data_IF_378967752190
#
_entry.id   IF_378967752190
#
_cell.length_a   1.000
_cell.length_b   1.000
_cell.length_c   1.000
_cell.angle_alpha   90.00
_cell.angle_beta   90.00
_cell.angle_gamma   90.00
#
_symmetry.space_group_name_H-M   'P 1'
#
loop_
_entity.id
_entity.type
_entity.pdbx_description
1 polymer ?
#
# COMPACT_ATOMS: atom_id res chain seq x y z
N UNK A 1 5.78 -26.11 -14.41
CA UNK A 1 7.22 -26.48 -13.86
C UNK A 1 8.40 -25.36 -14.71
N UNK A 2 8.02 -24.53 -15.65
CA UNK A 2 8.74 -23.22 -16.20
C UNK A 2 8.89 -22.38 -14.92
N UNK A 3 7.94 -21.56 -14.29
CA UNK A 3 8.00 -20.77 -13.75
C UNK A 3 9.08 -20.87 -12.58
N UNK A 4 9.34 -21.70 -11.90
CA UNK A 4 10.79 -21.53 -10.95
C UNK A 4 11.87 -21.76 -11.30
N UNK A 5 12.26 -21.31 -12.74
CA UNK A 5 13.65 -21.78 -13.52
C UNK A 5 13.72 -19.41 -13.83
N UNK A 6 12.49 -18.74 -13.74
CA UNK A 6 13.02 -17.56 -14.10
C UNK A 6 13.28 -16.81 -11.98
N UNK A 7 14.51 -16.53 -11.94
CA UNK A 7 15.01 -15.67 -10.89
C UNK A 7 14.10 -14.20 -10.58
N UNK A 8 12.98 -14.07 -11.38
CA UNK A 8 12.59 -12.22 -10.85
C UNK A 8 11.09 -12.85 -11.60
N UNK A 9 10.50 -13.68 -10.17
CA UNK A 9 8.95 -13.69 -10.64
C UNK A 9 8.67 -12.06 -10.22
N UNK A 10 8.89 -11.50 -9.31
CA UNK A 10 8.84 -10.70 -9.39
C UNK A 10 8.27 -9.30 -10.82
N UNK A 11 9.30 -9.64 -11.53
CA UNK A 11 9.09 -8.67 -12.61
C UNK A 11 7.64 -8.84 -13.65
N UNK A 12 7.06 -9.61 -13.53
CA UNK A 12 5.62 -9.49 -13.65
C UNK A 12 4.95 -8.86 -13.14
N UNK A 13 5.12 -8.26 -11.57
CA UNK A 13 4.12 -7.72 -11.20
C UNK A 13 4.56 -6.53 -11.64
N UNK A 14 5.48 -5.77 -11.99
CA UNK A 14 5.62 -4.63 -12.49
C UNK A 14 4.54 -4.41 -13.57
N UNK A 15 4.34 -5.43 -14.44
CA UNK A 15 3.03 -5.45 -15.53
C UNK A 15 1.53 -4.52 -14.65
N UNK A 16 1.60 -5.17 -13.54
CA UNK A 16 0.18 -5.44 -13.11
C UNK A 16 0.14 -3.99 -12.06
N UNK A 17 1.52 -3.49 -11.54
CA UNK A 17 1.70 -2.50 -10.96
C UNK A 17 1.05 -1.22 -11.94
N UNK A 18 1.72 -0.89 -13.31
CA UNK A 18 1.60 -0.26 -13.95
C UNK A 18 -0.06 -0.24 -14.59
N UNK A 19 -0.56 -1.78 -14.94
CA UNK A 19 -1.95 -1.83 -15.62
C UNK A 19 -2.84 -1.19 -14.58
N UNK A 20 -3.02 -1.82 -13.42
CA UNK A 20 -4.01 -1.66 -12.31
C UNK A 20 -4.16 0.62 -12.50
N UNK A 21 -2.80 1.17 -11.80
CA UNK A 21 -3.05 2.59 -11.73
C UNK A 21 -4.02 3.06 -13.44
N UNK A 22 -3.29 2.70 -14.53
CA UNK A 22 -3.81 3.33 -15.93
C UNK A 22 -4.90 2.73 -16.12
N UNK A 23 -5.58 1.39 -15.65
CA UNK A 23 -7.39 1.60 -15.85
C UNK A 23 -8.00 2.17 -14.83
N UNK A 24 -7.30 2.80 -13.64
CA UNK A 24 -7.79 3.53 -12.75
C UNK A 24 -8.17 4.65 -13.05
N UNK A 25 -7.16 5.64 -13.87
CA UNK A 25 -6.94 6.79 -14.38
C UNK A 25 -8.05 6.75 -15.58
N UNK A 26 -8.04 6.05 -16.47
CA UNK A 26 -8.82 5.97 -17.66
C UNK A 26 -10.30 5.59 -17.00
N UNK A 27 -10.71 4.92 -15.84
CA UNK A 27 -12.46 4.52 -15.28
C UNK A 27 -12.30 5.87 -15.12
N UNK A 28 -11.74 7.03 -14.14
CA UNK A 28 -11.94 8.58 -13.51
C UNK A 28 -12.09 9.50 -14.83
N UNK A 29 -11.48 9.26 -15.81
CA UNK A 29 -11.36 10.23 -17.06
C UNK A 29 -12.67 9.88 -17.09
N UNK A 30 -13.67 8.57 -17.85
CA UNK A 30 -14.66 8.44 -18.11
C UNK A 30 -15.76 8.92 -17.41
N UNK A 31 -15.85 8.82 -16.20
CA UNK A 31 -16.28 9.40 -15.01
C UNK A 31 -16.44 11.07 -15.07
N UNK A 32 -15.10 11.75 -14.98
CA UNK A 32 -15.18 13.19 -15.16
C UNK A 32 -16.16 13.59 -16.26
N UNK A 33 -15.50 12.89 -17.54
CA UNK A 33 -16.27 13.22 -18.93
C UNK A 33 -17.73 13.25 -18.69
N UNK A 34 -18.38 12.33 -18.01
CA UNK A 34 -19.86 11.81 -18.14
C UNK A 34 -20.01 11.59 -16.61
N UNK A 35 -20.82 12.43 -16.09
CA UNK A 35 -20.85 11.82 -14.35
C UNK A 35 -21.82 10.56 -14.39
N UNK A 36 -23.14 10.95 -14.93
CA UNK A 36 -23.83 10.56 -15.24
C UNK A 36 -24.09 8.74 -15.18
N UNK A 37 -22.30 8.65 -15.28
CA UNK A 37 -22.52 7.07 -15.63
C UNK A 37 -22.59 6.29 -14.34
N UNK A 38 -22.11 7.44 -13.09
CA UNK A 38 -21.95 7.05 -11.36
C UNK A 38 -23.86 6.52 -11.12
N UNK A 39 -24.64 7.27 -11.73
CA UNK A 39 -25.95 6.88 -11.78
C UNK A 39 -26.70 6.19 -12.37
N UNK A 40 -26.39 5.80 -13.76
CA UNK A 40 -26.59 4.72 -14.81
C UNK A 40 -26.71 3.36 -13.97
N UNK A 41 -25.15 3.02 -13.70
CA UNK A 41 -24.45 1.84 -13.19
C UNK A 41 -24.32 1.83 -11.20
N UNK A 42 -25.30 2.09 -11.21
CA UNK A 42 -25.23 2.27 -9.39
C UNK A 42 -24.76 1.07 -8.70
N UNK A 43 -25.16 -0.30 -9.22
CA UNK A 43 -24.57 -1.10 -8.76
C UNK A 43 -23.49 -1.47 -8.85
N UNK A 44 -22.83 -1.23 -10.11
CA UNK A 44 -21.53 -1.78 -9.94
C UNK A 44 -20.36 -0.42 -9.43
N UNK A 45 -21.09 0.81 -8.91
CA UNK A 45 -20.22 1.71 -8.03
C UNK A 45 -20.94 1.68 -6.74
N UNK A 46 -21.73 0.81 -6.32
CA UNK A 46 -22.05 0.59 -4.72
C UNK A 46 -21.52 -0.85 -4.34
N UNK A 47 -21.22 -1.73 -5.46
CA UNK A 47 -20.81 -3.50 -5.46
C UNK A 47 -19.48 -2.73 -5.07
N UNK A 48 -19.14 -2.39 -5.61
CA UNK A 48 -16.84 -2.03 -5.84
C UNK A 48 -16.46 -1.33 -4.39
N UNK A 49 -17.16 0.02 -4.48
CA UNK A 49 -16.81 0.06 -2.82
C UNK A 49 -17.51 -0.33 -1.56
N UNK A 50 -18.11 -1.20 -1.79
CA UNK A 50 -19.03 -1.90 -0.42
C UNK A 50 -17.62 -3.69 -0.84
N UNK A 51 -16.90 -4.10 -1.92
CA UNK A 51 -15.93 -5.30 -1.93
C UNK A 51 -15.12 -4.69 -1.14
N UNK A 52 -14.19 -3.80 -1.83
CA UNK A 52 -13.15 -2.88 -1.10
C UNK A 52 -12.78 -2.18 -0.25
N UNK A 53 -13.86 -1.95 0.44
CA UNK A 53 -14.32 -0.88 1.60
C UNK A 53 -14.21 -2.59 2.68
N UNK A 54 -15.32 -3.05 2.80
CA UNK A 54 -15.14 -4.04 3.32
C UNK A 54 -14.34 -5.01 3.91
N UNK A 55 -13.83 -5.56 2.82
CA UNK A 55 -12.42 -6.44 2.75
C UNK A 55 -11.04 -5.55 3.54
N UNK A 56 -11.08 -4.10 3.51
CA UNK A 56 -10.70 -3.37 4.31
C UNK A 56 -10.53 -3.18 5.54
N UNK A 57 -11.84 -3.13 5.94
CA UNK A 57 -12.50 -2.67 7.02
C UNK A 57 -12.40 -4.46 8.05
N UNK A 58 -12.61 -5.62 7.49
CA UNK A 58 -12.36 -6.79 7.93
C UNK A 58 -11.28 -7.34 8.19
N UNK A 59 -9.99 -6.57 7.59
CA UNK A 59 -8.75 -6.44 7.97
C UNK A 59 -8.09 -5.48 8.82
N UNK A 60 -8.86 -4.75 9.19
CA UNK A 60 -8.40 -3.97 10.15
C UNK A 60 -8.93 -4.29 11.33
N UNK A 61 -10.17 -4.82 11.92
CA UNK A 61 -11.26 -5.59 12.87
C UNK A 61 -10.57 -6.75 13.43
N UNK A 62 -10.19 -7.38 12.07
CA UNK A 62 -9.64 -8.80 12.23
C UNK A 62 -8.82 -8.90 11.60
N UNK A 63 -7.15 -8.98 12.14
CA UNK A 63 -6.27 -8.81 11.48
C UNK A 63 -6.24 -10.49 11.49
N UNK A 64 -6.22 -11.29 12.08
CA UNK A 64 -5.73 -12.81 12.43
C UNK A 64 -7.02 -13.84 11.39
N UNK A 65 -7.54 -13.05 10.35
CA UNK A 65 -8.57 -13.98 9.30
C UNK A 65 -7.42 -14.04 8.32
N UNK A 66 -6.31 -12.81 7.83
CA UNK A 66 -5.84 -12.96 6.67
C UNK A 66 -4.15 -13.28 7.23
N UNK A 67 -3.26 -13.47 8.07
CA UNK A 67 -2.31 -14.19 8.58
C UNK A 67 -2.22 -14.10 10.13
N UNK A 68 -1.22 -15.59 10.12
CA UNK A 68 -0.72 -16.05 11.91
C UNK A 68 0.32 -14.98 12.27
N UNK A 69 0.80 -13.99 11.45
CA UNK A 69 1.69 -13.36 11.55
C UNK A 69 3.37 -13.96 11.39
N UNK A 70 3.51 -15.14 11.71
CA UNK A 70 4.42 -16.24 12.01
C UNK A 70 4.48 -17.08 11.03
N UNK A 71 6.01 -16.94 10.54
CA UNK A 71 6.27 -18.13 9.28
C UNK A 71 6.69 -19.44 9.92
N UNK A 72 6.33 -20.18 8.73
CA UNK A 72 6.55 -22.02 9.27
C UNK A 72 7.96 -22.28 9.98
N UNK A 73 9.27 -21.23 9.72
CA UNK A 73 10.68 -22.14 10.15
C UNK A 73 10.66 -21.20 11.73
N UNK A 74 9.68 -19.71 11.77
CA UNK A 74 9.34 -19.34 13.14
C UNK A 74 8.66 -19.77 14.49
N UNK A 75 7.90 -20.39 13.66
CA UNK A 75 7.07 -21.90 14.84
C UNK A 75 7.84 -22.30 14.71
N UNK A 76 8.59 -23.17 14.22
CA UNK A 76 9.59 -24.45 14.51
C UNK A 76 10.95 -23.70 15.62
N UNK A 77 11.12 -22.56 15.58
CA UNK A 77 11.96 -22.03 16.35
C UNK A 77 11.38 -21.59 17.94
N UNK A 78 10.42 -21.49 17.66
CA UNK A 78 9.73 -20.99 19.16
C UNK A 78 9.68 -22.30 19.83
N UNK A 79 10.33 -23.23 19.69
CA UNK A 79 10.06 -24.39 20.19
C UNK A 79 11.29 -24.46 21.30
N UNK A 80 12.33 -23.80 20.63
CA UNK A 80 13.25 -23.77 21.44
C UNK A 80 13.59 -23.18 22.62
N UNK A 81 13.97 -22.90 23.88
CA UNK A 81 14.30 -22.19 24.73
C UNK A 81 14.76 -21.02 24.56
N UNK A 82 14.42 -19.83 25.03
CA UNK A 82 14.87 -18.54 24.88
C UNK A 82 14.25 -17.55 23.99
N UNK A 83 13.67 -18.18 22.81
CA UNK A 83 13.24 -17.78 21.52
C UNK A 83 11.77 -17.62 21.75
N UNK A 84 11.03 -18.03 22.70
CA UNK A 84 9.26 -17.85 22.30
C UNK A 84 8.63 -16.00 21.90
N UNK A 85 9.85 -15.64 23.63
CA UNK A 85 9.20 -14.47 23.80
C UNK A 85 9.45 -13.19 22.74
N UNK A 86 10.64 -13.62 21.61
CA UNK A 86 11.53 -12.91 20.28
C UNK A 86 10.23 -12.76 19.80
N UNK A 87 9.78 -14.01 19.64
CA UNK A 87 8.89 -14.41 17.90
C UNK A 87 7.50 -13.94 18.35
N UNK A 88 7.16 -13.89 19.68
CA UNK A 88 6.04 -13.44 19.96
C UNK A 88 5.47 -11.88 20.01
N UNK A 89 6.87 -11.45 20.30
CA UNK A 89 6.91 -9.57 20.06
C UNK A 89 7.02 -9.13 18.88
N UNK A 90 7.53 -10.01 18.02
CA UNK A 90 8.14 -10.23 16.21
C UNK A 90 6.41 -10.07 15.81
N UNK A 91 5.72 -10.51 16.24
CA UNK A 91 4.26 -11.45 15.82
C UNK A 91 3.35 -10.09 16.03
N UNK A 92 3.66 -9.83 17.09
CA UNK A 92 2.82 -8.25 17.79
C UNK A 92 3.10 -7.32 17.12
N UNK A 93 4.46 -6.96 16.72
CA UNK A 93 4.93 -5.81 15.90
C UNK A 93 3.99 -6.07 14.78
N UNK A 94 4.29 -7.13 14.12
CA UNK A 94 3.81 -7.33 12.69
C UNK A 94 2.11 -7.34 12.37
N UNK A 95 1.38 -7.82 13.25
CA UNK A 95 0.18 -7.34 13.55
C UNK A 95 -0.40 -5.97 13.51
N UNK A 96 0.55 -5.31 14.61
CA UNK A 96 0.37 -3.72 14.88
C UNK A 96 0.23 -3.03 13.55
N UNK A 97 1.85 -3.26 12.85
CA UNK A 97 1.79 -2.67 11.90
C UNK A 97 0.95 -2.96 10.21
N UNK A 98 0.10 -3.65 10.31
CA UNK A 98 -0.79 -4.45 9.50
C UNK A 98 -2.01 -3.87 9.73
N UNK A 99 -2.43 -3.50 11.13
CA UNK A 99 -3.59 -3.23 11.62
C UNK A 99 -3.59 -1.99 10.93
N UNK A 100 -2.46 -1.05 11.42
CA UNK A 100 -2.42 0.35 11.35
C UNK A 100 -2.53 0.34 9.49
N UNK A 101 -1.86 -0.27 9.17
CA UNK A 101 -1.67 0.03 7.69
C UNK A 101 -3.39 0.01 6.85
N UNK A 102 -4.54 -1.37 7.27
CA UNK A 102 -5.63 -2.17 7.25
C UNK A 102 -6.76 -0.21 7.12
N UNK A 103 -6.43 0.20 8.13
CA UNK A 103 -7.03 1.29 8.68
C UNK A 103 -6.65 2.90 8.23
N UNK A 104 -5.45 2.89 7.63
CA UNK A 104 -5.29 4.23 6.73
C UNK A 104 -6.12 3.55 5.04
N UNK A 105 -5.59 2.51 4.74
CA UNK A 105 -6.47 2.01 3.36
C UNK A 105 -8.06 1.66 3.52
N UNK A 106 -8.47 1.64 4.38
CA UNK A 106 -9.56 2.19 4.52
C UNK A 106 -10.38 3.77 4.84
N UNK A 107 -9.61 4.43 5.90
CA UNK A 107 -10.23 5.87 5.11
C UNK A 107 -9.26 5.96 4.02
N UNK A 108 -8.62 6.18 3.32
CA UNK A 108 -8.29 6.41 2.00
C UNK A 108 -9.52 5.91 1.24
N UNK A 109 -9.74 4.89 1.28
CA UNK A 109 -10.76 4.09 0.50
C UNK A 109 -12.10 4.94 0.68
N UNK A 110 -12.67 4.88 1.67
CA UNK A 110 -13.81 5.89 2.38
C UNK A 110 -13.70 7.22 2.19
N UNK A 111 -12.93 8.02 2.12
CA UNK A 111 -12.56 9.51 1.46
C UNK A 111 -12.72 9.56 -0.16
N UNK A 112 -11.72 8.74 -0.78
CA UNK A 112 -12.33 8.24 -2.49
C UNK A 112 -13.70 8.02 -2.53
N UNK A 113 -14.46 7.04 -2.14
CA UNK A 113 -15.74 6.50 -2.33
C UNK A 113 -16.62 8.00 -2.05
N UNK A 114 -16.64 8.50 -1.05
CA UNK A 114 -17.33 10.19 -0.25
C UNK A 114 -16.82 10.83 -1.63
N UNK A 115 -15.95 11.51 -2.00
CA UNK A 115 -15.56 12.38 -2.84
C UNK A 115 -16.53 11.52 -4.43
N UNK A 116 -16.43 10.65 -4.81
CA UNK A 116 -17.20 10.23 -6.03
C UNK A 116 -18.59 10.28 -5.48
N UNK A 117 -19.11 9.98 -4.44
CA UNK A 117 -20.50 9.83 -4.16
C UNK A 117 -20.83 11.35 -4.18
N UNK A 118 -20.17 12.37 -3.68
CA UNK A 118 -20.87 13.74 -3.78
C UNK A 118 -20.85 14.12 -5.49
N UNK A 119 -19.84 13.84 -5.98
CA UNK A 119 -20.02 13.98 -7.51
C UNK A 119 -21.00 13.31 -8.07
N UNK A 120 -21.48 12.17 -7.67
CA UNK A 120 -22.78 11.65 -8.32
C UNK A 120 -23.82 12.03 -7.94
N UNK A 121 -23.97 12.85 -6.54
CA UNK A 121 -25.19 13.66 -5.65
C UNK A 121 -25.30 14.80 -6.69
N UNK A 122 -23.99 15.15 -7.79
CA UNK A 122 -24.03 16.91 -7.53
C UNK A 122 -23.62 17.64 -7.15
N UNK A 123 -23.30 17.40 -6.31
CA UNK A 123 -23.16 18.29 -4.88
C UNK A 123 -21.35 18.77 -4.93
N UNK A 124 -20.55 18.28 -5.49
CA UNK A 124 -19.58 18.33 -6.40
C UNK A 124 -19.44 18.62 -7.62
N UNK A 125 -18.69 19.47 -8.12
CA UNK A 125 -18.26 19.72 -9.61
C UNK A 125 -17.07 18.65 -9.66
N UNK A 126 -16.86 18.56 -11.23
CA UNK A 126 -16.11 17.26 -11.63
C UNK A 126 -14.58 18.05 -11.26
N UNK A 127 -14.62 19.16 -11.48
CA UNK A 127 -13.03 19.65 -11.00
C UNK A 127 -12.73 19.57 -9.54
N UNK A 128 -13.72 20.07 -8.38
CA UNK A 128 -13.03 20.01 -7.44
C UNK A 128 -13.26 18.36 -6.82
N UNK A 129 -14.15 17.71 -7.38
CA UNK A 129 -13.78 16.21 -6.94
C UNK A 129 -12.33 15.45 -7.43
N UNK A 130 -11.95 15.94 -8.76
CA UNK A 130 -10.59 15.63 -9.27
C UNK A 130 -9.29 16.17 -8.47
N UNK A 131 -9.65 17.10 -7.89
CA UNK A 131 -8.55 17.88 -7.17
C UNK A 131 -8.88 17.34 -5.72
N UNK A 132 -9.42 16.65 -4.83
CA UNK A 132 -9.87 16.27 -3.54
C UNK A 132 -9.42 14.97 -3.53
N UNK A 133 -9.38 13.57 -4.88
CA UNK A 133 -8.94 12.53 -5.17
C UNK A 133 -7.41 12.81 -5.59
N UNK A 134 -6.56 14.04 -6.01
CA UNK A 134 -5.27 14.15 -5.73
C UNK A 134 -4.99 14.43 -4.83
N UNK A 135 -5.51 15.20 -4.13
CA UNK A 135 -5.00 15.43 -2.70
C UNK A 135 -5.30 14.54 -1.57
N UNK A 136 -5.78 13.41 -1.81
CA UNK A 136 -6.10 12.50 -1.02
C UNK A 136 -4.74 11.36 -1.33
N UNK A 137 -4.48 11.64 -2.65
CA UNK A 137 -3.14 10.49 -3.23
C UNK A 137 -1.64 10.73 -2.56
N UNK A 138 -1.98 12.22 -2.87
CA UNK A 138 -0.55 13.32 -2.06
C UNK A 138 -0.43 12.67 -1.28
N UNK A 139 -1.58 13.11 0.14
CA UNK A 139 -1.34 12.58 1.20
C UNK A 139 -1.17 11.49 2.11
N UNK A 140 -1.71 10.64 1.00
CA UNK A 140 -1.26 9.27 1.27
C UNK A 140 0.43 8.90 1.11
N UNK A 141 1.04 9.05 -0.27
CA UNK A 141 2.22 9.29 -0.85
C UNK A 141 3.09 9.73 0.40
N UNK A 142 2.82 10.85 0.42
CA UNK A 142 3.82 11.52 0.82
C UNK A 142 4.54 11.19 2.26
N UNK A 143 3.77 10.66 3.17
CA UNK A 143 4.32 10.00 4.35
C UNK A 143 4.76 8.45 4.07
N UNK A 144 4.67 7.68 3.18
CA UNK A 144 5.43 7.07 2.69
C UNK A 144 6.75 7.66 2.03
N UNK A 145 6.50 8.14 0.76
CA UNK A 145 8.02 9.06 0.15
C UNK A 145 9.15 9.57 1.59
N UNK A 146 8.48 10.04 2.20
CA UNK A 146 9.16 10.83 3.82
C UNK A 146 10.33 9.54 4.54
N UNK A 147 9.53 8.37 4.26
CA UNK A 147 10.29 6.94 5.47
C UNK A 147 11.34 6.41 4.29
N UNK A 148 11.24 6.63 3.40
CA UNK A 148 12.32 6.32 2.41
C UNK A 148 13.39 7.00 1.41
N UNK A 149 13.15 8.68 1.36
CA UNK A 149 13.75 9.79 0.28
C UNK A 149 13.47 10.77 2.14
N UNK A 150 14.47 10.45 2.80
CA UNK A 150 14.92 11.46 3.97
C UNK A 150 16.18 11.66 4.06
N UNK A 151 16.68 13.18 4.36
CA UNK A 151 18.12 13.51 4.50
C UNK A 151 18.98 12.10 5.17
N UNK A 152 18.19 11.18 5.55
CA UNK A 152 19.69 10.59 6.06
C UNK A 152 19.95 9.67 4.98
N UNK A 153 19.10 9.62 3.69
CA UNK A 153 19.58 8.36 2.63
C UNK A 153 20.41 9.33 2.00
N UNK A 154 20.31 10.61 1.99
CA UNK A 154 21.65 11.30 1.19
C UNK A 154 22.86 11.09 1.65
N UNK A 155 23.72 10.90 1.18
CA UNK A 155 25.05 10.58 0.91
C UNK A 155 25.72 12.04 0.20
N UNK A 156 27.06 12.85 1.35
CA UNK A 156 27.70 13.35 0.42
C UNK A 156 28.55 12.82 -0.91
N UNK A 157 28.63 13.92 -1.87
CA UNK A 157 29.72 13.34 -2.93
C UNK A 157 30.86 12.89 -3.31
N UNK A 158 32.14 13.19 -1.75
CA UNK A 158 33.01 12.28 -1.43
C UNK A 158 32.59 11.11 -1.04
N UNK A 159 31.13 11.05 0.06
CA UNK A 159 31.64 9.42 0.45
C UNK A 159 30.98 8.50 -0.61
N UNK A 160 29.93 9.02 -1.44
CA UNK A 160 29.52 7.78 -2.77
C UNK A 160 31.39 7.84 -3.61
N UNK A 161 32.18 8.91 -3.60
CA UNK A 161 33.33 8.53 -4.39
C UNK A 161 34.42 7.36 -3.27
N UNK A 162 34.15 7.65 -2.34
CA UNK A 162 35.10 6.82 -1.26
C UNK A 162 34.06 6.27 -0.34
N UNK A 163 33.73 5.15 -0.80
CA UNK A 163 31.91 4.66 -0.05
C UNK A 163 33.03 3.60 0.87
N UNK A 164 33.90 3.39 1.25
CA UNK A 164 34.91 2.73 2.27
C UNK A 164 35.98 3.49 2.78
N UNK A 165 35.93 4.49 3.78
CA UNK A 165 37.51 5.28 4.21
C UNK A 165 38.53 3.61 4.70
N UNK A 166 39.43 4.31 3.84
CA UNK A 166 40.69 3.06 4.07
C UNK A 166 40.74 3.32 5.91
N UNK A 167 40.70 2.06 6.43
CA UNK A 167 40.85 1.81 8.16
C UNK A 167 42.34 1.10 8.10
N UNK A 168 42.66 1.05 9.35
CA UNK A 168 44.25 0.67 9.55
C UNK A 168 44.18 -0.68 8.73
N UNK A 169 42.87 -1.70 8.67
CA UNK A 169 43.23 -3.06 8.52
C UNK A 169 43.42 -3.44 7.08
N UNK A 170 43.62 -2.14 6.04
CA UNK A 170 43.32 -2.44 4.41
C UNK A 170 44.62 -1.95 4.33
N UNK A 171 45.62 -1.50 4.97
CA UNK A 171 47.24 -1.59 4.96
C UNK A 171 47.95 -2.52 5.40
N UNK A 172 47.20 -3.65 5.47
CA UNK A 172 48.01 -4.51 6.04
C UNK A 172 48.02 -5.51 4.60
#
# INVERSE_FOLDING_TARGET
PMYNRFRTVSSILVVAEFCMPLLAVLALKKIFDDPSILKREKWSFYLSGGIVGGITLLAALFPGLFDDFLKDYELEAIQQPGYGELFAGIAEARRAIFTADAWRSFVIVALGFVALWLLREKKLGSTVAMVALVVILIGDMYPVNKRYLNSGNFVTAARKTNPFPMTCLLYT
#
